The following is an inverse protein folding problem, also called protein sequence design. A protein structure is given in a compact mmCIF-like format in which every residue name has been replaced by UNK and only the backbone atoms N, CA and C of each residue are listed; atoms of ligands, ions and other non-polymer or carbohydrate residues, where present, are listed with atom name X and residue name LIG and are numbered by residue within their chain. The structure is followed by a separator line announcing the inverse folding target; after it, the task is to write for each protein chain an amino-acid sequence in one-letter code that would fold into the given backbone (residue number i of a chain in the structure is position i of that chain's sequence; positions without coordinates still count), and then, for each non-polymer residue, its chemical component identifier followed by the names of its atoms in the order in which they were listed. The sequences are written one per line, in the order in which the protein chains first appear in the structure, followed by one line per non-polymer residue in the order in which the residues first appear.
data_IF_443166536768
#
_entry.id   IF_443166536768
#
_cell.length_a   1.000
_cell.length_b   1.000
_cell.length_c   1.000
_cell.angle_alpha   90.00
_cell.angle_beta   90.00
_cell.angle_gamma   90.00
#
_symmetry.space_group_name_H-M   'P 1'
#
loop_
_entity.id
_entity.type
_entity.pdbx_description
1 polymer ?
#
# COMPACT_ATOMS: atom_id res chain seq x y z
N UNK A 1 -24.88 3.88 42.38
CA UNK A 1 -23.25 3.85 42.31
C UNK A 1 -23.01 2.54 41.73
N UNK A 2 -22.92 2.42 40.45
CA UNK A 2 -22.99 0.82 39.38
C UNK A 2 -20.93 0.99 39.50
N UNK A 3 -21.23 0.20 40.36
CA UNK A 3 -19.46 -0.72 40.28
C UNK A 3 -19.27 -1.20 38.55
N UNK A 4 -18.21 -0.02 38.02
CA UNK A 4 -17.56 -0.58 36.45
C UNK A 4 -17.21 -1.86 36.82
N UNK A 5 -17.75 -3.05 36.15
CA UNK A 5 -16.83 -4.02 36.21
C UNK A 5 -15.51 -4.32 35.39
N UNK A 6 -14.37 -3.83 36.10
CA UNK A 6 -13.33 -4.24 34.69
C UNK A 6 -12.84 -5.18 33.96
N UNK A 7 -13.29 -5.13 33.09
CA UNK A 7 -13.10 -5.84 31.83
C UNK A 7 -11.46 -6.84 32.19
N UNK A 8 -11.70 -8.23 32.26
CA UNK A 8 -10.48 -9.08 32.29
C UNK A 8 -9.78 -8.73 31.28
N UNK A 9 -8.58 -8.52 31.73
CA UNK A 9 -7.72 -8.49 30.75
C UNK A 9 -7.53 -9.75 29.74
N UNK A 10 -8.23 -9.76 28.20
CA UNK A 10 -7.74 -10.42 27.63
C UNK A 10 -6.59 -11.49 27.32
N UNK A 11 -6.24 -12.77 27.04
CA UNK A 11 -5.06 -12.81 26.89
C UNK A 11 -4.26 -12.32 26.03
N UNK A 12 -3.13 -12.14 25.99
CA UNK A 12 -2.65 -11.70 25.10
C UNK A 12 -2.15 -12.76 23.32
N UNK A 13 -2.49 -11.76 21.85
CA UNK A 13 -2.68 -12.13 20.94
C UNK A 13 -0.99 -12.51 20.69
N UNK A 14 -0.67 -13.63 19.60
CA UNK A 14 0.66 -13.96 19.35
C UNK A 14 1.11 -12.75 18.58
N UNK A 15 -0.49 -12.27 17.49
CA UNK A 15 -0.23 -11.47 16.45
C UNK A 15 -1.10 -10.33 15.99
N UNK A 16 -1.20 -8.90 15.80
CA UNK A 16 -1.93 -7.99 15.24
C UNK A 16 -1.20 -8.05 13.83
N UNK A 17 -2.23 -7.81 12.92
CA UNK A 17 -1.91 -7.88 11.60
C UNK A 17 -3.00 -6.50 11.31
N UNK A 18 -2.07 -5.32 10.85
CA UNK A 18 -2.46 -3.99 10.32
C UNK A 18 -2.24 -4.03 8.94
N UNK A 19 -3.79 -3.89 8.50
CA UNK A 19 -4.12 -4.25 6.94
C UNK A 19 -4.59 -5.28 6.32
N UNK A 20 -5.94 -5.02 5.89
CA UNK A 20 -6.61 -6.25 5.23
C UNK A 20 -6.23 -6.22 3.81
N UNK A 21 -5.13 -6.10 3.55
CA UNK A 21 -4.69 -6.19 1.82
C UNK A 21 -4.53 -7.47 1.23
N UNK A 22 -4.38 -7.89 0.06
CA UNK A 22 -3.78 -9.50 -0.17
C UNK A 22 -3.12 -9.75 0.73
N UNK A 23 -2.02 -9.09 0.75
CA UNK A 23 -0.58 -10.30 1.52
C UNK A 23 -1.05 -9.96 3.04
N UNK A 24 -1.89 -9.02 3.81
CA UNK A 24 -2.21 -9.17 5.17
C UNK A 24 -2.80 -10.26 5.31
N UNK A 25 -3.61 -10.48 4.43
CA UNK A 25 -4.88 -11.47 4.26
C UNK A 25 -4.08 -12.80 4.29
N UNK A 26 -2.72 -12.97 3.68
CA UNK A 26 -2.26 -14.14 2.96
C UNK A 26 -1.47 -14.43 4.56
N UNK A 27 -0.57 -13.03 4.79
CA UNK A 27 -0.21 -13.45 6.50
C UNK A 27 -1.56 -13.84 7.18
N UNK A 28 -2.38 -13.56 7.68
CA UNK A 28 -3.39 -14.12 8.28
C UNK A 28 -3.78 -15.50 8.03
N UNK A 29 -3.90 -15.78 7.35
CA UNK A 29 -3.94 -17.68 6.81
C UNK A 29 -2.56 -18.86 7.48
N UNK A 30 -1.57 -17.53 6.71
CA UNK A 30 -0.31 -18.30 7.83
C UNK A 30 -0.30 -18.48 9.15
N UNK A 31 -0.73 -17.45 9.76
CA UNK A 31 -0.66 -17.41 10.94
C UNK A 31 -1.42 -18.28 11.90
N UNK A 32 -3.15 -18.46 11.00
CA UNK A 32 -4.05 -19.74 11.30
C UNK A 32 -3.60 -21.19 11.04
N UNK A 33 -2.96 -21.12 10.21
CA UNK A 33 -2.20 -22.36 9.66
C UNK A 33 -1.56 -22.84 11.34
N UNK A 34 -0.87 -21.82 11.23
CA UNK A 34 0.47 -22.40 12.15
C UNK A 34 -0.35 -22.10 13.89
N UNK A 35 -1.56 -22.06 13.80
CA UNK A 35 -2.33 -21.89 15.03
C UNK A 35 -1.79 -20.69 15.87
N UNK A 36 -1.60 -20.11 15.37
CA UNK A 36 -1.83 -18.28 15.58
C UNK A 36 -2.54 -17.53 16.51
N UNK A 37 -2.74 -17.02 17.70
CA UNK A 37 -3.39 -16.30 18.05
C UNK A 37 -3.50 -15.25 17.64
N UNK A 38 -4.29 -14.05 16.18
CA UNK A 38 -4.23 -13.44 15.94
C UNK A 38 -5.43 -12.89 15.73
N UNK A 39 -5.14 -11.40 14.87
CA UNK A 39 -6.36 -10.45 14.81
C UNK A 39 -6.21 -9.49 13.27
N UNK A 40 -6.33 -9.20 12.55
CA UNK A 40 -6.63 -8.59 11.44
C UNK A 40 -7.23 -6.86 11.41
N UNK A 41 -6.56 -6.12 11.04
CA UNK A 41 -7.81 -4.66 11.94
C UNK A 41 -6.90 -3.89 10.51
N UNK A 42 -8.01 -3.08 10.27
CA UNK A 42 -7.80 -2.43 8.85
C UNK A 42 -8.86 -1.12 8.74
N UNK A 43 -8.73 -0.17 8.66
CA UNK A 43 -9.20 1.13 8.55
C UNK A 43 -10.36 1.21 7.67
N UNK A 44 -10.06 0.25 6.35
CA UNK A 44 -11.57 0.26 5.82
C UNK A 44 -11.97 -1.27 5.15
N UNK A 45 -12.42 -1.36 4.17
CA UNK A 45 -12.71 -2.65 4.01
C UNK A 45 -11.81 -3.59 3.95
N UNK A 46 -12.35 -5.17 3.77
CA UNK A 46 -11.23 -6.37 2.77
C UNK A 46 -10.89 -5.80 1.90
N UNK A 47 -9.80 -5.97 1.55
CA UNK A 47 -8.84 -4.78 0.15
C UNK A 47 -9.38 -3.66 -0.03
N UNK A 48 -9.59 -2.80 1.02
CA UNK A 48 -9.37 -1.50 0.27
C UNK A 48 -9.11 -1.08 -0.18
N UNK A 49 -7.55 -0.77 -0.40
CA UNK A 49 -7.14 -0.23 -1.94
C UNK A 49 -7.41 -0.50 -2.91
N UNK A 50 -7.92 -2.12 -3.24
CA UNK A 50 -8.71 -2.46 -4.64
C UNK A 50 -9.54 -1.79 -5.25
N UNK A 51 -10.52 -1.37 -3.59
CA UNK A 51 -11.87 -0.26 -4.41
C UNK A 51 -11.78 1.18 -4.68
N UNK A 52 -10.39 1.47 -4.50
CA UNK A 52 -9.90 2.60 -5.54
C UNK A 52 -9.16 2.52 -6.42
N UNK A 53 -8.94 0.89 -7.56
CA UNK A 53 -8.65 0.59 -8.20
C UNK A 53 -9.85 1.45 -9.93
N UNK A 54 -9.50 1.47 -10.93
CA UNK A 54 -10.55 1.91 -12.00
C UNK A 54 -11.43 0.92 -11.91
N UNK A 55 -12.89 0.96 -12.18
CA UNK A 55 -13.83 0.16 -12.29
C UNK A 55 -14.03 -1.30 -13.29
N UNK A 56 -13.23 -0.81 -14.52
CA UNK A 56 -12.80 -1.87 -15.59
C UNK A 56 -11.30 -2.28 -15.79
N UNK A 57 -10.68 -2.04 -14.68
CA UNK A 57 -9.31 -2.76 -14.75
C UNK A 57 -9.59 -4.01 -14.56
N UNK A 58 -8.38 -4.88 -15.49
CA UNK A 58 -7.94 -5.96 -15.36
C UNK A 58 -6.44 -6.02 -14.42
N UNK A 59 -6.23 -7.22 -14.05
CA UNK A 59 -4.90 -6.68 -13.65
C UNK A 59 -3.92 -7.75 -14.52
N UNK A 60 -2.75 -7.01 -14.26
CA UNK A 60 -1.51 -7.52 -15.26
C UNK A 60 -1.29 -9.01 -14.99
N UNK A 61 -1.43 -9.46 -13.71
CA UNK A 61 -0.77 -11.15 -12.99
C UNK A 61 -2.25 -11.60 -13.25
N UNK A 62 -1.85 -12.91 -13.61
CA UNK A 62 -2.66 -14.09 -13.98
C UNK A 62 -3.32 -14.53 -12.68
N UNK A 63 -4.56 -14.73 -12.74
CA UNK A 63 -5.71 -15.55 -11.57
C UNK A 63 -4.69 -16.27 -10.69
N UNK A 64 -3.41 -16.95 -11.14
CA UNK A 64 -3.10 -18.45 -9.80
C UNK A 64 -1.90 -17.35 -9.54
N UNK A 65 -1.57 -16.23 -10.10
CA UNK A 65 -0.13 -15.76 -9.32
C UNK A 65 -0.90 -14.74 -8.19
N UNK A 66 -2.31 -14.31 -8.11
CA UNK A 66 -3.11 -13.77 -7.06
C UNK A 66 -3.67 -14.45 -6.34
N UNK A 67 -3.65 -15.52 -6.46
CA UNK A 67 -4.13 -16.92 -5.38
C UNK A 67 -3.46 -16.52 -3.90
N UNK A 68 -4.22 -16.77 -2.80
CA UNK A 68 -3.55 -16.65 -1.43
C UNK A 68 -4.35 -18.02 -0.38
N UNK A 69 -3.69 -18.18 0.19
CA UNK A 69 -4.01 -19.59 0.89
C UNK A 69 -4.72 -20.54 0.45
N UNK A 70 -4.09 -20.98 -0.44
CA UNK A 70 -4.40 -22.27 -1.44
C UNK A 70 -5.85 -22.74 -1.61
N UNK A 71 -6.43 -21.43 -1.86
CA UNK A 71 -7.91 -21.29 -2.25
C UNK A 71 -7.75 -20.62 -3.76
N UNK A 72 -7.79 -22.01 -4.87
CA UNK A 72 -8.10 -21.70 -6.25
C UNK A 72 -8.55 -20.04 -6.78
N UNK A 73 -7.78 -19.70 -7.66
CA UNK A 73 -8.87 -18.27 -7.98
C UNK A 73 -9.27 -18.58 -9.62
N UNK A 74 -10.69 -19.25 -9.83
CA UNK A 74 -11.05 -19.89 -10.87
C UNK A 74 -11.54 -18.87 -11.46
N UNK A 75 -11.41 -18.08 -13.02
CA UNK A 75 -12.38 -17.68 -13.37
C UNK A 75 -11.84 -17.99 -15.17
N UNK A 76 -12.57 -17.70 -15.80
CA UNK A 76 -13.01 -18.19 -17.12
C UNK A 76 -11.81 -17.38 -17.91
N UNK A 77 -11.33 -16.18 -17.79
CA UNK A 77 -10.21 -15.70 -18.66
C UNK A 77 -8.54 -15.67 -17.49
N UNK A 78 -7.56 -15.09 -18.20
CA UNK A 78 -6.69 -15.88 -17.79
C UNK A 78 -6.07 -14.72 -16.68
N UNK A 79 -6.37 -13.63 -16.89
CA UNK A 79 -6.28 -12.29 -15.70
C UNK A 79 -7.34 -11.83 -15.35
N UNK A 80 -7.63 -11.91 -13.95
CA UNK A 80 -9.18 -11.52 -13.32
C UNK A 80 -9.15 -9.68 -13.47
N UNK A 81 -10.37 -9.46 -13.56
CA UNK A 81 -10.94 -8.43 -13.28
C UNK A 81 -10.78 -8.05 -11.69
N UNK A 82 -10.82 -6.04 -11.88
CA UNK A 82 -10.84 -5.89 -10.22
C UNK A 82 -12.39 -6.24 -9.16
N UNK A 83 -13.26 -6.44 -10.31
CA UNK A 83 -14.49 -7.19 -9.63
C UNK A 83 -14.49 -8.73 -8.98
N UNK A 84 -13.80 -9.04 -9.56
CA UNK A 84 -13.40 -10.63 -9.49
C UNK A 84 -12.70 -10.86 -8.45
N UNK A 85 -11.41 -9.79 -8.41
CA UNK A 85 -10.22 -10.03 -7.71
C UNK A 85 -11.22 -9.46 -6.01
N UNK A 86 -11.62 -8.66 -5.67
CA UNK A 86 -12.33 -8.38 -4.94
C UNK A 86 -13.74 -9.41 -4.07
N UNK A 87 -14.32 -10.11 -4.92
CA UNK A 87 -14.93 -10.99 -4.76
C UNK A 87 -14.28 -12.43 -4.39
N UNK A 88 -12.95 -12.52 -5.04
CA UNK A 88 -12.15 -13.32 -4.47
C UNK A 88 -11.16 -13.39 -3.23
N UNK A 89 -10.80 -12.23 -2.65
CA UNK A 89 -10.49 -12.01 -1.23
C UNK A 89 -11.36 -12.27 -0.51
N UNK A 90 -12.46 -11.64 -0.41
CA UNK A 90 -14.10 -11.89 0.32
C UNK A 90 -14.24 -13.25 0.54
N UNK A 91 -14.00 -14.18 -0.37
CA UNK A 91 -14.25 -15.50 -0.59
C UNK A 91 -13.16 -16.58 0.41
N UNK A 92 -11.94 -15.71 0.20
CA UNK A 92 -10.73 -16.11 0.86
C UNK A 92 -10.99 -15.82 2.67
N UNK A 93 -11.46 -14.69 2.68
CA UNK A 93 -11.82 -14.51 4.50
C UNK A 93 -13.08 -15.47 4.98
N UNK A 94 -13.73 -15.85 4.09
CA UNK A 94 -14.94 -16.31 4.26
C UNK A 94 -14.02 -17.98 4.69
N UNK A 95 -13.80 -18.25 3.54
CA UNK A 95 -13.36 -20.05 3.70
C UNK A 95 -12.96 -20.31 4.64
N UNK A 96 -11.51 -19.28 4.74
CA UNK A 96 -10.89 -19.59 5.87
C UNK A 96 -11.03 -19.16 7.33
N UNK A 97 -12.24 -18.57 7.20
CA UNK A 97 -12.83 -17.87 8.56
C UNK A 97 -11.71 -16.90 9.17
N UNK A 98 -11.20 -16.03 8.30
CA UNK A 98 -10.18 -14.73 9.38
C UNK A 98 -10.25 -13.89 9.60
N UNK A 99 -10.37 -13.68 10.84
CA UNK A 99 -10.63 -12.45 12.02
C UNK A 99 -9.90 -11.16 11.55
N UNK A 100 -10.65 -10.58 10.94
CA UNK A 100 -11.21 -9.59 10.60
C UNK A 100 -11.62 -8.47 10.69
N UNK A 101 -11.05 -7.42 11.30
CA UNK A 101 -11.86 -6.23 11.96
C UNK A 101 -11.85 -4.76 10.88
N UNK A 102 -12.52 -4.88 10.18
CA UNK A 102 -12.57 -3.79 9.31
C UNK A 102 -13.36 -2.52 9.40
N UNK A 103 -12.87 -1.28 9.35
CA UNK A 103 -12.93 -0.18 10.11
C UNK A 103 -12.68 0.40 11.17
N UNK A 104 -11.55 -0.79 11.53
CA UNK A 104 -11.04 -0.33 12.80
C UNK A 104 -9.12 -0.21 12.54
N UNK A 105 -9.45 1.64 12.42
CA UNK A 105 -7.89 1.74 12.25
C UNK A 105 -7.31 2.02 13.29
N UNK A 106 -6.07 1.29 13.04
CA UNK A 106 -4.73 1.62 14.25
C UNK A 106 -3.95 2.57 14.40
N UNK A 107 -4.08 3.62 15.29
CA UNK A 107 -3.99 4.91 15.49
C UNK A 107 -2.71 5.10 16.28
N UNK A 108 -1.89 4.35 16.81
CA UNK A 108 -0.57 3.77 17.74
C UNK A 108 -0.72 2.42 18.14
N UNK A 109 1.15 1.96 17.60
CA UNK A 109 1.49 1.04 18.33
C UNK A 109 2.57 1.18 19.80
N UNK A 110 2.45 1.01 20.36
CA UNK A 110 3.81 1.13 21.66
C UNK A 110 4.44 -0.43 22.04
N UNK A 111 5.90 -0.16 22.52
CA UNK A 111 6.44 -1.51 23.19
C UNK A 111 6.36 -0.88 24.42
N UNK A 112 5.37 -2.65 24.68
CA UNK A 112 5.93 -2.43 26.07
C UNK A 112 7.42 -3.01 26.46
N UNK A 113 8.21 -2.58 26.91
CA UNK A 113 9.44 -2.63 27.71
C UNK A 113 8.77 -3.09 28.69
N UNK A 114 9.61 -3.96 29.42
CA UNK A 114 9.43 -4.84 30.55
C UNK A 114 9.71 -3.76 32.17
N UNK A 115 9.48 -2.43 31.92
CA UNK A 115 9.72 -1.54 32.56
C UNK A 115 9.00 -0.09 32.81
N UNK A 116 7.74 -0.27 32.78
CA UNK A 116 6.49 0.57 33.24
C UNK A 116 5.78 -0.28 34.43
N UNK A 117 6.50 0.63 35.27
CA UNK A 117 5.41 0.23 36.26
C UNK A 117 4.37 1.24 36.56
N UNK A 118 3.27 1.32 36.19
CA UNK A 118 2.33 1.99 36.54
C UNK A 118 2.39 1.65 38.48
N UNK A 119 2.36 3.32 38.74
CA UNK A 119 2.77 3.45 40.07
C UNK A 119 1.32 2.91 40.98
N UNK A 120 1.55 1.42 41.55
CA UNK A 120 0.10 1.54 42.64
C UNK A 120 1.58 1.26 43.78
N UNK A 121 1.51 2.39 45.13
CA UNK A 121 1.85 2.17 45.89
C UNK A 121 1.97 0.95 47.02
N UNK A 122 2.61 0.00 47.15
CA UNK A 122 2.77 -0.69 48.39
C UNK A 122 2.57 -2.04 48.17
N UNK A 123 3.70 -2.87 48.35
CA UNK A 123 4.26 -3.75 48.72
C UNK A 123 5.14 -4.92 48.64
N UNK A 124 6.23 -5.07 49.38
CA UNK A 124 7.72 -5.79 49.19
C UNK A 124 7.06 -6.87 49.17
N UNK A 125 7.98 -7.29 48.14
CA UNK A 125 8.32 -9.51 48.35
C UNK A 125 8.96 -9.66 46.97
N UNK A 126 10.60 -10.02 47.48
CA UNK A 126 10.99 -11.26 46.86
C UNK A 126 11.28 -11.48 45.47
N UNK A 127 12.92 -11.22 45.45
CA UNK A 127 13.76 -11.53 44.38
C UNK A 127 13.73 -12.66 44.43
N UNK A 128 13.56 -13.73 43.28
CA UNK A 128 13.55 -15.05 42.37
C UNK A 128 14.23 -14.97 41.50
N UNK A 129 15.43 -15.44 41.15
CA UNK A 129 16.44 -16.12 40.46
C UNK A 129 15.89 -17.41 39.42
N UNK A 130 15.82 -16.81 38.18
CA UNK A 130 15.78 -18.24 37.47
C UNK A 130 15.65 -16.96 35.99
N UNK A 131 16.80 -17.36 34.94
CA UNK A 131 17.39 -16.33 33.81
C UNK A 131 16.29 -17.10 32.52
N UNK A 132 15.13 -17.55 33.17
CA UNK A 132 14.63 -18.44 31.29
C UNK A 132 12.75 -17.19 31.52
N UNK A 133 12.76 -16.23 32.43
CA UNK A 133 11.99 -15.91 32.32
C UNK A 133 11.83 -14.25 31.41
N UNK A 134 12.83 -13.79 31.02
CA UNK A 134 12.85 -12.42 30.46
C UNK A 134 12.22 -12.61 29.49
N UNK A 135 11.71 -13.78 28.68
CA UNK A 135 11.40 -13.42 27.12
C UNK A 135 9.88 -13.35 27.19
N UNK A 136 8.98 -13.39 27.88
CA UNK A 136 7.74 -13.28 28.34
C UNK A 136 7.26 -12.38 28.79
N UNK A 137 7.83 -10.96 28.37
CA UNK A 137 7.29 -10.01 28.84
C UNK A 137 7.57 -8.88 27.75
N UNK A 138 7.80 -8.63 26.73
CA UNK A 138 8.10 -8.15 25.99
C UNK A 138 6.73 -7.96 24.88
N UNK A 139 5.91 -7.28 24.47
CA UNK A 139 5.16 -7.08 23.91
C UNK A 139 4.68 -5.24 23.21
N UNK A 140 3.55 -5.62 22.19
CA UNK A 140 2.71 -4.53 22.22
C UNK A 140 1.48 -4.07 22.57
N UNK A 141 1.48 -2.91 22.64
CA UNK A 141 -0.05 -2.62 23.03
C UNK A 141 -0.63 -1.50 21.67
N UNK A 142 -1.17 -2.21 20.56
CA UNK A 142 -2.12 -1.65 19.90
C UNK A 142 -3.19 -0.76 20.29
N UNK A 143 -3.21 0.42 19.91
CA UNK A 143 -4.09 1.16 20.07
C UNK A 143 -5.00 1.35 18.56
N UNK A 144 -6.23 1.01 18.53
CA UNK A 144 -7.29 1.27 17.13
C UNK A 144 -8.38 2.28 17.66
N UNK A 145 -9.05 2.69 16.89
CA UNK A 145 -10.21 3.58 16.51
C UNK A 145 -11.25 3.11 15.60
N UNK A 146 -12.58 2.31 15.97
CA UNK A 146 -13.70 1.76 15.23
C UNK A 146 -14.00 3.31 14.54
N UNK A 147 -15.25 3.14 13.19
CA UNK A 147 -15.36 3.78 12.26
C UNK A 147 -16.75 4.77 13.36
N UNK A 148 -17.03 4.05 14.65
CA UNK A 148 -17.99 4.98 15.74
C UNK A 148 -17.05 5.61 16.40
N UNK A 149 -15.79 6.00 16.49
CA UNK A 149 -15.04 6.28 17.48
C UNK A 149 -14.25 5.65 18.66
N UNK A 150 -15.23 4.51 18.56
CA UNK A 150 -14.48 3.64 20.00
C UNK A 150 -13.30 3.49 19.70
N UNK A 151 -12.65 4.09 20.65
CA UNK A 151 -10.94 3.41 21.42
C UNK A 151 -10.54 2.04 21.80
N UNK A 152 -10.17 1.03 21.54
CA UNK A 152 -10.01 -0.18 21.65
C UNK A 152 -8.32 -0.16 21.64
N UNK A 153 -7.73 -1.21 22.54
CA UNK A 153 -6.06 -1.88 23.12
C UNK A 153 -6.25 -3.24 22.72
N UNK A 154 -4.86 -3.82 22.44
CA UNK A 154 -4.77 -5.02 21.96
C UNK A 154 -3.44 -5.21 22.36
N UNK A 155 -3.23 -6.31 23.07
CA UNK A 155 -1.85 -6.53 23.64
C UNK A 155 -1.72 -7.80 22.86
N UNK A 156 -0.47 -8.06 22.08
CA UNK A 156 0.42 -8.90 21.34
C UNK A 156 1.57 -8.80 21.48
N UNK A 157 2.56 -10.44 21.36
CA UNK A 157 3.72 -10.26 21.14
C UNK A 157 4.35 -9.98 19.92
N UNK A 158 3.89 -10.08 19.06
CA UNK A 158 4.31 -9.35 17.51
C UNK A 158 3.12 -8.83 16.43
N UNK A 159 3.77 -7.96 15.56
CA UNK A 159 2.59 -6.82 14.87
C UNK A 159 3.58 -6.99 13.14
N UNK A 160 2.45 -7.02 12.29
CA UNK A 160 2.82 -6.94 11.24
C UNK A 160 2.39 -6.03 10.37
N UNK A 161 2.79 -5.02 9.98
CA UNK A 161 2.80 -3.81 9.02
C UNK A 161 2.43 -4.11 7.73
N UNK A 162 1.20 -4.43 7.08
CA UNK A 162 0.68 -4.97 5.57
C UNK A 162 -0.24 -3.75 5.20
N UNK A 163 0.63 -2.56 5.36
CA UNK A 163 -0.43 -1.18 4.65
C UNK A 163 -0.49 -0.70 3.86
N UNK A 164 0.13 -1.24 2.65
CA UNK A 164 0.56 -1.38 1.56
C UNK A 164 1.52 -0.39 1.02
N UNK A 165 1.63 0.08 -0.25
CA UNK A 165 2.07 1.12 -0.93
C UNK A 165 1.12 2.62 -1.33
N UNK A 166 -0.06 2.59 -1.04
CA UNK A 166 -0.57 3.39 -1.89
C UNK A 166 -1.71 4.08 -0.88
N UNK A 167 -0.87 4.40 0.27
CA UNK A 167 -1.59 5.13 1.05
C UNK A 167 -1.98 6.65 1.21
N UNK A 168 -1.32 6.84 0.47
CA UNK A 168 -0.90 8.73 0.17
C UNK A 168 -0.88 8.92 -1.44
N UNK A 169 -1.80 9.35 -1.72
CA UNK A 169 -0.98 10.08 -4.11
C UNK A 169 0.02 11.26 -3.76
N UNK A 170 0.92 11.11 -4.24
CA UNK A 170 1.79 12.34 -4.00
C UNK A 170 0.97 13.33 -5.02
N UNK A 171 1.25 14.36 -4.37
CA UNK A 171 0.26 15.80 -4.63
C UNK A 171 1.07 16.32 -5.48
N UNK A 172 0.16 17.32 -6.44
CA UNK A 172 0.96 18.32 -7.06
C UNK A 172 1.17 19.29 -6.60
N UNK A 173 2.38 20.18 -6.96
CA UNK A 173 2.72 21.27 -5.86
C UNK A 173 2.25 22.47 -6.71
N UNK A 174 1.33 22.83 -6.67
CA UNK A 174 0.41 24.01 -7.06
C UNK A 174 0.84 25.29 -6.49
N UNK A 175 1.04 26.44 -7.44
CA UNK A 175 0.67 28.03 -6.64
C UNK A 175 -1.05 28.04 -6.43
N UNK A 176 -1.24 28.28 -5.19
CA UNK A 176 -2.31 28.39 -4.84
C UNK A 176 -3.09 27.17 -4.67
N UNK A 177 -4.46 26.94 -4.63
CA UNK A 177 -5.50 26.04 -4.69
C UNK A 177 -6.08 25.53 -5.38
N UNK A 178 -6.93 24.22 -5.06
CA UNK A 178 -7.73 23.64 -6.05
C UNK A 178 -9.30 23.90 -5.58
N UNK A 179 -9.98 25.20 -5.64
CA UNK A 179 -11.13 25.51 -5.07
C UNK A 179 -12.61 24.63 -5.13
N UNK A 180 -12.43 24.28 -6.42
CA UNK A 180 -13.54 23.45 -7.13
C UNK A 180 -13.05 21.97 -7.08
N UNK A 181 -11.98 21.73 -6.32
CA UNK A 181 -12.11 20.15 -6.37
C UNK A 181 -11.70 19.51 -7.74
N UNK A 182 -11.01 20.12 -8.41
CA UNK A 182 -10.69 19.44 -10.04
C UNK A 182 -9.53 18.56 -10.38
N UNK A 183 -8.59 18.31 -8.56
CA UNK A 183 -7.56 17.44 -9.13
C UNK A 183 -8.00 16.05 -8.24
N UNK A 184 -8.00 14.74 -9.35
CA UNK A 184 -8.42 13.69 -8.82
C UNK A 184 -7.15 12.99 -9.01
N UNK A 185 -7.20 11.83 -8.10
CA UNK A 185 -5.87 11.08 -7.39
C UNK A 185 -6.83 9.74 -7.98
N UNK A 186 -7.79 9.49 -7.73
CA UNK A 186 -7.96 8.24 -7.89
C UNK A 186 -9.11 8.19 -9.45
N UNK A 187 -8.63 7.46 -10.37
CA UNK A 187 -9.18 7.54 -11.69
C UNK A 187 -10.48 6.28 -11.66
N UNK A 188 -11.14 5.95 -11.66
CA UNK A 188 -12.52 4.95 -11.51
C UNK A 188 -12.76 4.75 -12.80
N UNK A 189 -13.47 5.71 -13.58
CA UNK A 189 -13.92 5.72 -15.18
C UNK A 189 -13.62 6.84 -16.14
N UNK A 190 -14.24 6.39 -17.25
CA UNK A 190 -14.29 7.86 -18.28
C UNK A 190 -15.44 8.73 -18.08
N UNK A 191 -16.35 8.35 -18.07
CA UNK A 191 -17.88 8.82 -18.34
C UNK A 191 -18.16 10.08 -17.66
N UNK A 192 -17.82 10.35 -16.33
CA UNK A 192 -17.73 11.53 -15.61
C UNK A 192 -16.71 12.86 -16.52
N UNK A 193 -15.85 12.41 -17.13
CA UNK A 193 -15.42 13.52 -18.40
C UNK A 193 -15.36 13.82 -19.95
N UNK A 194 -17.18 12.55 -20.29
CA UNK A 194 -17.44 12.85 -21.95
C UNK A 194 -17.18 14.33 -22.06
N UNK A 195 -16.65 14.78 -22.92
CA UNK A 195 -16.60 15.93 -23.34
C UNK A 195 -15.83 16.96 -22.88
N UNK A 196 -15.36 17.01 -22.24
CA UNK A 196 -14.75 17.73 -21.04
C UNK A 196 -13.28 17.82 -21.78
N UNK A 197 -11.87 18.66 -21.21
CA UNK A 197 -11.09 19.04 -21.30
C UNK A 197 -10.08 17.96 -19.94
N UNK A 198 -9.37 17.47 -20.13
CA UNK A 198 -8.57 16.77 -19.01
C UNK A 198 -6.86 16.74 -19.49
N UNK A 199 -6.64 17.47 -18.41
CA UNK A 199 -4.73 16.86 -18.10
C UNK A 199 -4.68 16.03 -17.51
N UNK A 200 -4.41 15.05 -17.82
CA UNK A 200 -3.68 13.93 -17.17
C UNK A 200 -2.08 14.32 -16.93
N UNK A 201 -1.73 14.02 -15.21
CA UNK A 201 -0.11 14.32 -14.91
C UNK A 201 0.49 13.17 -14.50
N UNK A 202 1.43 12.54 -15.41
CA UNK A 202 2.32 11.79 -15.55
C UNK A 202 2.81 10.89 -16.29
N UNK A 203 3.59 10.08 -16.24
CA UNK A 203 4.11 9.10 -17.33
C UNK A 203 3.86 7.44 -17.12
N UNK A 204 3.46 7.41 -16.01
CA UNK A 204 3.38 5.62 -15.67
C UNK A 204 2.32 4.74 -16.28
N UNK A 205 1.87 3.82 -16.08
CA UNK A 205 1.18 2.95 -16.29
C UNK A 205 -0.24 3.62 -16.25
N UNK A 206 -0.75 4.04 -14.97
CA UNK A 206 -1.73 4.11 -14.72
C UNK A 206 -2.21 5.93 -15.06
N UNK A 207 -0.92 6.71 -16.01
CA UNK A 207 -1.39 7.69 -16.53
C UNK A 207 -1.70 7.38 -17.69
N UNK A 208 -0.94 6.42 -18.74
CA UNK A 208 -0.91 6.07 -19.50
C UNK A 208 -2.33 5.21 -20.22
N UNK A 209 -2.63 4.84 -19.41
CA UNK A 209 -4.44 3.53 -19.33
C UNK A 209 -5.07 4.67 -19.08
N UNK A 210 -5.07 5.78 -18.05
CA UNK A 210 -6.02 6.73 -18.25
C UNK A 210 -6.36 7.81 -19.20
N UNK A 211 -5.14 7.80 -20.03
CA UNK A 211 -5.16 8.49 -20.84
C UNK A 211 -5.54 7.80 -22.53
N UNK A 212 -5.49 7.07 -22.40
CA UNK A 212 -5.82 6.10 -23.50
C UNK A 212 -7.48 6.04 -23.43
N UNK A 213 -8.01 5.36 -22.27
CA UNK A 213 -9.22 5.32 -21.72
C UNK A 213 -10.13 6.36 -22.19
N UNK A 214 -9.86 7.54 -21.35
CA UNK A 214 -10.28 8.67 -21.51
C UNK A 214 -10.40 9.48 -23.23
N UNK A 215 -9.84 9.30 -24.00
CA UNK A 215 -9.69 9.19 -25.15
C UNK A 215 -10.70 8.52 -25.77
N UNK A 216 -10.71 7.23 -25.79
CA UNK A 216 -11.21 6.16 -26.48
C UNK A 216 -12.82 6.43 -26.22
N UNK A 217 -13.28 7.44 -25.18
CA UNK A 217 -14.15 7.49 -24.79
C UNK A 217 -14.90 9.07 -24.92
N UNK A 218 -14.42 9.88 -25.63
CA UNK A 218 -14.60 11.05 -26.60
C UNK A 218 -14.15 12.15 -25.68
N UNK A 219 -12.96 11.81 -24.41
CA UNK A 219 -12.93 13.20 -23.83
C UNK A 219 -11.69 13.80 -24.39
N UNK A 220 -10.92 14.96 -24.28
CA UNK A 220 -10.11 15.85 -24.84
C UNK A 220 -8.96 15.69 -24.11
N UNK A 221 -8.34 15.01 -24.18
CA UNK A 221 -6.87 14.51 -23.41
C UNK A 221 -5.61 15.37 -23.53
N UNK A 222 -5.16 15.47 -22.79
CA UNK A 222 -3.61 16.52 -22.74
C UNK A 222 -2.83 15.47 -21.67
N UNK A 223 -1.66 15.17 -21.47
CA UNK A 223 -0.24 14.64 -20.63
C UNK A 223 0.43 15.55 -20.31
N UNK A 224 0.97 15.53 -19.74
CA UNK A 224 2.04 16.85 -18.88
C UNK A 224 2.55 15.23 -18.12
N UNK A 225 4.05 15.47 -18.24
CA UNK A 225 5.28 15.06 -17.15
C UNK A 225 6.41 15.62 -17.44
N UNK A 226 6.98 15.28 -16.02
CA UNK A 226 8.50 16.22 -15.93
C UNK A 226 9.64 15.58 -16.48
N UNK A 227 9.29 14.36 -17.09
CA UNK A 227 10.51 13.80 -17.62
C UNK A 227 10.46 14.16 -19.63
N UNK A 228 11.62 13.95 -19.94
CA UNK A 228 11.14 13.85 -21.71
C UNK A 228 10.76 12.77 -22.28
N UNK A 229 10.78 11.40 -21.58
CA UNK A 229 10.14 10.59 -21.95
C UNK A 229 9.28 9.55 -21.06
N UNK A 230 8.14 8.61 -21.86
CA UNK A 230 7.50 7.73 -20.66
C UNK A 230 8.07 7.07 -19.75
N UNK A 231 7.73 6.60 -18.41
CA UNK A 231 8.62 5.65 -17.76
C UNK A 231 8.90 4.43 -18.60
N UNK A 232 9.83 3.84 -18.04
CA UNK A 232 10.16 2.79 -18.20
C UNK A 232 9.54 1.57 -18.10
N UNK A 233 8.90 1.50 -17.35
CA UNK A 233 8.41 0.91 -16.56
C UNK A 233 6.53 0.69 -17.29
N UNK A 234 6.46 1.20 -18.43
CA UNK A 234 5.01 0.98 -19.35
C UNK A 234 4.89 -0.13 -19.88
N UNK A 235 3.84 -0.99 -19.52
CA UNK A 235 4.02 -2.24 -20.35
C UNK A 235 3.96 -1.99 -21.91
N UNK A 236 4.44 -3.23 -22.70
CA UNK A 236 4.74 -3.19 -23.46
C UNK A 236 3.16 -2.96 -24.66
N UNK A 237 2.49 -3.64 -23.91
CA UNK A 237 0.89 -3.75 -25.15
C UNK A 237 0.31 -2.53 -25.12
N UNK A 238 0.84 -1.34 -24.29
CA UNK A 238 -0.07 -0.23 -23.98
C UNK A 238 0.80 0.52 -24.49
N UNK A 239 2.49 0.59 -24.73
CA UNK A 239 2.93 1.39 -25.10
C UNK A 239 3.00 2.13 -26.75
N UNK A 240 2.65 1.19 -28.03
CA UNK A 240 2.46 1.50 -28.78
C UNK A 240 1.48 2.20 -29.39
N UNK A 241 0.14 1.98 -28.39
CA UNK A 241 -0.87 2.93 -28.81
C UNK A 241 -1.12 4.47 -28.36
N UNK A 242 -0.35 4.64 -27.30
CA UNK A 242 0.05 5.99 -26.59
C UNK A 242 0.81 6.78 -27.60
N UNK A 243 2.32 6.05 -27.53
CA UNK A 243 3.54 6.34 -28.71
C UNK A 243 2.90 7.27 -30.30
N UNK A 244 1.64 6.34 -30.58
CA UNK A 244 0.96 6.63 -32.02
C UNK A 244 -0.11 7.70 -31.44
N UNK A 245 -0.69 8.01 -30.63
CA UNK A 245 -1.49 9.47 -29.69
C UNK A 245 -0.78 10.38 -29.60
N UNK A 246 0.37 10.13 -29.33
CA UNK A 246 1.43 11.38 -29.06
C UNK A 246 1.83 12.13 -30.31
N UNK A 247 2.38 10.91 -30.96
CA UNK A 247 2.65 11.15 -32.41
C UNK A 247 2.18 12.09 -33.24
N UNK A 248 0.80 11.57 -33.52
CA UNK A 248 -0.28 11.80 -34.17
C UNK A 248 -0.89 13.51 -34.28
N UNK A 249 -0.77 14.32 -32.67
CA UNK A 249 -1.27 15.03 -31.74
C UNK A 249 -2.36 14.53 -31.32
N UNK A 250 -3.19 13.54 -31.42
CA UNK A 250 -4.19 13.37 -30.59
C UNK A 250 -4.61 13.47 -29.50
N UNK A 251 -3.72 12.75 -28.32
CA UNK A 251 -3.23 13.14 -26.93
C UNK A 251 -1.84 13.71 -26.89
N UNK A 252 -1.85 15.38 -27.36
CA UNK A 252 -1.15 15.94 -27.10
C UNK A 252 -0.29 15.88 -25.66
N UNK A 253 1.02 16.03 -25.76
CA UNK A 253 2.06 15.65 -24.96
C UNK A 253 3.41 16.77 -24.26
N UNK A 254 3.21 17.71 -22.98
CA UNK A 254 3.97 18.24 -22.22
C UNK A 254 5.57 17.31 -21.47
N UNK A 255 6.20 17.62 -22.33
CA UNK A 255 7.62 16.87 -21.78
C UNK A 255 8.50 17.85 -20.61
N UNK A 256 8.79 17.09 -20.06
CA UNK A 256 10.19 18.39 -19.06
C UNK A 256 8.94 19.19 -18.54
N UNK A 257 8.13 18.77 -17.88
CA UNK A 257 6.89 20.01 -17.75
C UNK A 257 6.19 19.54 -16.44
N UNK A 258 5.49 20.30 -15.84
CA UNK A 258 4.76 20.65 -14.44
C UNK A 258 3.52 21.44 -14.98
N UNK A 259 2.42 20.76 -14.34
CA UNK A 259 1.40 22.17 -13.52
C UNK A 259 1.37 22.87 -12.63
N UNK A 260 1.75 23.86 -12.88
CA UNK A 260 1.73 24.91 -11.78
C UNK A 260 0.58 26.15 -10.93
N UNK A 261 -0.46 25.96 -11.98
CA UNK A 261 -1.38 26.77 -11.34
C UNK A 261 -2.64 26.10 -11.84
N UNK A 262 -3.74 26.23 -11.34
CA UNK A 262 -5.05 26.16 -11.92
C UNK A 262 -5.84 27.38 -11.79
N UNK A 263 -6.94 27.82 -12.98
CA UNK A 263 -7.89 28.97 -13.03
C UNK A 263 -8.65 28.17 -13.77
N UNK A 264 -9.77 29.29 -13.41
CA UNK A 264 -11.31 28.47 -13.59
C UNK A 264 -11.12 28.32 -15.44
N UNK A 265 -11.45 26.95 -15.75
CA UNK A 265 -11.95 26.11 -16.56
C UNK A 265 -10.20 25.86 -17.34
N UNK A 266 -9.24 26.01 -16.77
CA UNK A 266 -7.54 26.28 -17.19
C UNK A 266 -6.62 25.38 -15.88
N UNK A 267 -5.78 25.65 -16.80
CA UNK A 267 -4.10 24.72 -15.95
C UNK A 267 -3.30 25.61 -17.18
N UNK A 268 -2.58 26.04 -15.80
CA UNK A 268 -0.92 26.67 -16.16
C UNK A 268 0.38 25.29 -16.22
N UNK A 269 1.32 25.60 -17.60
CA UNK A 269 1.88 24.42 -17.59
C UNK A 269 3.13 24.85 -17.40
N UNK A 270 4.24 24.83 -16.73
CA UNK A 270 5.47 25.38 -16.82
C UNK A 270 6.62 24.21 -17.07
N UNK A 271 7.67 24.79 -17.72
CA UNK A 271 8.60 23.57 -18.08
C UNK A 271 9.89 23.82 -16.93
N UNK A 272 10.17 22.50 -16.40
CA UNK A 272 11.35 22.43 -15.30
C UNK A 272 12.42 23.09 -15.92
N UNK A 273 12.92 22.65 -16.80
CA UNK A 273 14.01 24.23 -17.28
C UNK A 273 14.02 25.64 -17.22
N UNK A 274 12.26 26.07 -16.85
CA UNK A 274 12.29 27.37 -17.08
C UNK A 274 11.91 27.43 -18.38
N UNK A 275 11.03 28.58 -18.46
CA UNK A 275 10.20 28.66 -19.75
C UNK A 275 9.06 29.72 -20.00
N UNK A 276 8.78 29.60 -20.97
CA UNK A 276 7.07 30.43 -21.02
C UNK A 276 6.10 29.63 -20.37
N UNK A 277 5.38 30.14 -19.73
CA UNK A 277 4.23 29.56 -18.80
C UNK A 277 3.36 29.35 -20.11
N UNK A 278 2.62 27.98 -20.34
CA UNK A 278 1.49 27.95 -20.88
C UNK A 278 0.08 27.51 -20.55
N UNK A 279 -1.11 28.53 -20.08
CA UNK A 279 -2.28 28.42 -19.83
C UNK A 279 -3.33 27.61 -21.27
N UNK A 280 -3.79 26.17 -20.55
CA UNK A 280 -4.28 25.36 -21.67
C UNK A 280 -5.94 24.75 -20.97
N UNK A 281 -7.01 24.74 -21.93
CA UNK A 281 -8.46 24.11 -21.35
C UNK A 281 -7.93 23.33 -20.75
N UNK A 282 -8.64 23.31 -19.62
CA UNK A 282 -8.55 21.89 -18.50
C UNK A 282 -9.67 21.94 -17.53
N UNK A 283 -10.78 21.23 -17.55
CA UNK A 283 -11.60 21.13 -16.83
C UNK A 283 -10.97 20.11 -15.48
N UNK A 284 -10.76 19.20 -15.73
CA UNK A 284 -9.95 17.93 -14.70
C UNK A 284 -8.51 18.11 -15.00
N UNK A 285 -8.13 17.69 -13.83
CA UNK A 285 -6.68 17.57 -13.68
C UNK A 285 -6.66 15.69 -12.96
N UNK A 286 -6.00 14.96 -13.61
CA UNK A 286 -5.84 13.42 -13.23
C UNK A 286 -4.74 13.67 -13.05
N UNK A 287 -3.98 13.40 -11.39
CA UNK A 287 -2.87 13.47 -10.81
C UNK A 287 -2.34 11.87 -11.04
N UNK A 288 -2.32 11.19 -11.70
CA UNK A 288 -1.73 10.22 -12.01
C UNK A 288 0.31 9.90 -11.86
N UNK A 289 0.38 10.72 -10.30
CA UNK A 289 1.74 10.97 -9.95
C UNK A 289 2.66 9.80 -8.80
N UNK A 290 2.06 8.40 -8.72
CA UNK A 290 2.34 7.53 -8.28
C UNK A 290 1.72 8.25 -6.64
N UNK A 291 2.00 7.09 -6.02
CA UNK A 291 1.79 6.43 -4.53
C UNK A 291 3.17 6.59 -3.57
N UNK A 292 2.90 7.08 -2.10
CA UNK A 292 3.73 7.01 -1.00
C UNK A 292 3.00 5.88 -0.28
N UNK A 293 3.87 5.28 0.59
CA UNK A 293 3.24 4.19 1.52
C UNK A 293 3.41 5.19 2.84
N UNK A 294 2.36 4.82 3.43
CA UNK A 294 2.26 5.51 4.75
C UNK A 294 3.12 4.71 5.72
N UNK A 295 4.54 5.48 6.44
CA UNK A 295 5.24 4.87 7.11
C UNK A 295 5.57 5.61 8.28
N UNK A 296 4.43 6.35 8.49
CA UNK A 296 4.00 6.63 10.08
C UNK A 296 4.02 5.67 11.52
N UNK A 297 3.43 4.46 11.12
CA UNK A 297 3.32 3.30 12.17
C UNK A 297 4.76 2.96 12.23
N UNK A 298 5.56 2.37 11.37
CA UNK A 298 6.49 2.06 11.36
C UNK A 298 7.82 2.81 12.01
N UNK A 299 7.62 4.40 11.63
CA UNK A 299 8.70 5.29 12.18
C UNK A 299 8.41 5.61 13.71
N UNK A 300 7.06 5.41 13.94
CA UNK A 300 6.28 5.53 15.49
C UNK A 300 7.44 4.29 16.61
N UNK A 301 7.35 3.05 15.62
CA UNK A 301 7.87 2.20 16.34
C UNK A 301 9.65 2.54 16.20
N UNK A 302 10.16 3.09 15.48
CA UNK A 302 11.50 3.03 15.17
C UNK A 302 12.19 2.11 14.36
N UNK A 303 10.90 1.89 13.45
CA UNK A 303 11.58 1.04 12.18
C UNK A 303 12.67 1.79 11.52
N UNK A 304 13.76 2.17 11.44
CA UNK A 304 14.87 2.38 9.59
C UNK A 304 14.06 2.60 8.93
N UNK A 305 14.51 3.19 7.81
CA UNK A 305 14.11 3.19 6.72
C UNK A 305 15.30 4.05 5.89
N UNK A 306 15.75 3.56 4.92
CA UNK A 306 16.57 3.94 3.85
C UNK A 306 16.05 5.06 2.97
N UNK A 307 16.77 6.43 3.17
CA UNK A 307 16.30 7.63 3.20
C UNK A 307 16.33 7.44 1.28
N UNK A 308 17.03 7.02 0.59
CA UNK A 308 16.95 6.78 -0.94
C UNK A 308 15.78 6.27 -1.13
N UNK A 309 16.25 4.98 -0.95
CA UNK A 309 15.16 3.80 -1.45
C UNK A 309 13.79 4.00 -0.61
N UNK A 310 13.65 4.13 0.24
CA UNK A 310 12.38 4.37 1.75
C UNK A 310 11.86 2.46 2.01
N UNK A 311 13.12 1.98 1.24
CA UNK A 311 12.39 0.51 1.91
C UNK A 311 12.91 -0.01 3.67
N UNK A 312 12.15 -0.23 4.05
CA UNK A 312 12.16 -0.35 5.89
C UNK A 312 13.30 -1.47 5.95
N UNK A 313 14.02 -1.22 7.08
CA UNK A 313 15.33 -2.35 7.17
C UNK A 313 14.53 -3.64 7.92
N UNK A 314 14.93 -4.56 7.25
CA UNK A 314 14.48 -5.89 7.28
C UNK A 314 14.94 -6.91 7.12
N UNK A 315 14.92 -8.29 7.50
CA UNK A 315 15.58 -9.66 7.28
C UNK A 315 14.63 -10.11 6.24
N UNK A 316 15.05 -10.72 4.69
CA UNK A 316 14.16 -10.78 3.81
C UNK A 316 13.48 -12.16 4.47
N UNK A 317 14.67 -12.93 4.91
CA UNK A 317 14.36 -14.58 5.22
C UNK A 317 13.08 -14.96 6.02
N UNK A 318 12.63 -13.46 7.29
CA UNK A 318 11.94 -13.98 8.10
C UNK A 318 10.96 -12.47 8.46
N UNK A 319 11.16 -11.41 7.25
CA UNK A 319 10.39 -10.60 7.11
C UNK A 319 10.23 -9.79 8.75
N UNK A 320 11.04 -9.64 9.44
CA UNK A 320 11.23 -8.51 10.94
C UNK A 320 12.08 -7.75 10.55
N UNK A 321 11.64 -6.66 11.00
CA UNK A 321 12.61 -5.40 11.28
C UNK A 321 13.49 -5.27 11.90
N UNK A 322 14.47 -4.80 11.84
CA UNK A 322 15.24 -3.72 12.35
C UNK A 322 14.59 -3.65 13.90
N UNK A 323 13.00 -3.75 14.53
CA UNK A 323 12.55 -3.64 15.77
C UNK A 323 11.87 -5.04 15.87
N UNK A 324 12.65 -5.73 16.86
CA UNK A 324 12.01 -7.32 17.20
C UNK A 324 10.56 -7.37 17.58
N UNK A 325 9.96 -8.34 16.60
CA UNK A 325 8.39 -8.34 17.19
C UNK A 325 7.94 -7.82 16.02
N UNK A 326 8.65 -6.67 15.14
CA UNK A 326 7.96 -6.17 14.15
C UNK A 326 8.33 -6.19 12.85
N UNK A 327 7.49 -6.76 11.77
CA UNK A 327 7.15 -7.43 10.77
C UNK A 327 6.53 -6.25 10.15
N UNK A 328 7.03 -6.84 8.62
CA UNK A 328 6.84 -6.22 7.51
C UNK A 328 6.05 -7.40 6.06
N UNK A 329 4.76 -6.86 5.46
CA UNK A 329 4.45 -7.85 4.38
C UNK A 329 3.53 -7.17 3.31
N UNK A 330 3.75 -7.82 1.90
CA UNK A 330 3.46 -6.95 1.02
C UNK A 330 4.41 -5.75 0.54
N UNK A 331 4.11 -4.69 -0.14
CA UNK A 331 4.25 -3.50 -0.75
C UNK A 331 4.92 -1.92 -0.44
N UNK A 332 4.88 -2.58 0.98
CA UNK A 332 5.40 -1.31 2.21
C UNK A 332 7.23 -2.00 2.23
N UNK A 333 7.22 -3.04 2.17
CA UNK A 333 8.54 -3.84 1.75
C UNK A 333 9.46 -3.11 0.20
N UNK A 334 9.12 -2.92 -0.22
CA UNK A 334 8.98 -2.19 -1.88
C UNK A 334 9.77 -0.45 -1.22
N UNK A 335 9.86 0.26 -0.38
CA UNK A 335 10.05 1.57 -0.10
C UNK A 335 9.28 2.40 -1.19
N UNK A 336 9.79 3.04 -2.18
CA UNK A 336 9.53 3.87 -3.54
C UNK A 336 9.10 3.11 -4.08
N UNK A 337 9.38 2.51 -4.42
CA UNK A 337 9.52 1.32 -5.71
C UNK A 337 8.63 0.57 -6.05
N UNK A 338 7.07 0.50 -5.92
CA UNK A 338 5.97 -0.51 -5.63
C UNK A 338 5.91 -1.16 -6.88
N UNK A 339 6.44 -1.04 -7.79
CA UNK A 339 6.70 -2.08 -9.05
C UNK A 339 7.79 -3.15 -8.39
N UNK A 340 8.59 -2.75 -7.37
CA UNK A 340 9.19 -4.21 -7.10
C UNK A 340 8.70 -5.58 -6.14
N UNK A 341 7.32 -5.12 -5.53
CA UNK A 341 6.47 -6.05 -5.28
C UNK A 341 4.98 -5.74 -5.10
N UNK A 342 4.69 -6.73 -5.54
CA UNK A 342 3.50 -7.29 -5.97
C UNK A 342 2.72 -8.38 -5.17
N UNK A 343 1.53 -8.68 -5.35
CA UNK A 343 0.59 -9.61 -4.42
C UNK A 343 1.22 -10.44 -4.56
N UNK A 344 1.93 -10.89 -6.25
CA UNK A 344 2.14 -12.29 -6.78
C UNK A 344 3.54 -12.71 -5.66
N UNK A 345 4.41 -11.87 -5.29
CA UNK A 345 5.53 -12.25 -4.15
C UNK A 345 5.05 -11.62 -3.02
N UNK A 346 4.17 -10.81 -2.68
CA UNK A 346 4.24 -9.97 -1.24
C UNK A 346 3.45 -11.03 -0.63
N UNK A 347 2.42 -11.92 -1.42
CA UNK A 347 2.18 -13.12 -0.81
C UNK A 347 2.51 -13.99 0.32
N UNK A 348 4.35 -14.10 -0.59
CA UNK A 348 4.72 -14.93 0.54
C UNK A 348 5.11 -14.75 1.88
N UNK A 349 4.95 -13.43 1.91
CA UNK A 349 5.62 -12.33 3.17
C UNK A 349 4.78 -13.40 4.61
N UNK A 350 3.98 -13.45 4.37
CA UNK A 350 3.31 -14.49 5.16
C UNK A 350 3.47 -15.75 6.21
N UNK A 351 4.16 -16.61 4.88
CA UNK A 351 4.47 -17.64 5.35
C UNK A 351 5.87 -17.78 6.07
N UNK A 352 6.69 -16.90 5.32
CA UNK A 352 7.96 -16.43 6.23
C UNK A 352 7.91 -15.86 7.84
N UNK A 353 6.91 -15.05 7.96
CA UNK A 353 6.84 -14.55 9.06
C UNK A 353 6.18 -15.91 10.30
N UNK A 354 5.20 -16.15 9.99
CA UNK A 354 3.99 -17.34 10.80
C UNK A 354 5.60 -18.15 10.79
N UNK A 355 5.98 -18.92 10.04
CA UNK A 355 7.28 -19.56 10.24
C UNK A 355 8.42 -19.79 11.10
N UNK A 356 8.46 -18.35 11.11
CA UNK A 356 9.71 -17.53 11.94
C UNK A 356 8.85 -17.53 13.78
N UNK A 357 7.94 -16.63 13.49
CA UNK A 357 7.22 -16.75 14.74
C UNK A 357 6.96 -17.91 15.50
N UNK A 358 6.81 -18.83 15.28
CA UNK A 358 6.46 -20.71 15.16
C UNK A 358 7.85 -21.51 15.67
N UNK A 359 8.56 -20.51 15.36
CA UNK A 359 10.58 -21.58 15.39
C UNK A 359 10.87 -22.37 14.72
N UNK A 360 9.76 -21.83 13.82
CA UNK A 360 10.15 -23.47 12.07
C UNK A 360 10.90 -22.34 11.82
N UNK A 361 12.22 -23.06 11.42
CA UNK A 361 13.56 -22.72 10.50
C UNK A 361 13.07 -23.23 8.86
N UNK A 362 12.73 -21.66 7.94
CA UNK A 362 12.57 -21.97 6.78
C UNK A 362 13.40 -22.27 6.03
N UNK A 363 13.82 -23.28 5.49
CA UNK A 363 14.60 -23.90 4.20
C UNK A 363 14.14 -22.71 3.26
N UNK A 364 14.69 -21.82 2.95
CA UNK A 364 15.23 -21.85 1.56
C UNK A 364 15.91 -22.17 0.59
N UNK A 365 15.06 -23.06 0.10
CA UNK A 365 15.18 -23.92 -1.34
C UNK A 365 14.72 -23.00 -2.58
N UNK A 366 14.98 -21.99 -3.34
CA UNK A 366 14.96 -20.81 -3.78
C UNK A 366 14.96 -19.92 -4.34
N UNK A 367 16.10 -19.35 -4.92
CA UNK A 367 16.10 -17.72 -5.22
C UNK A 367 14.61 -17.25 -5.81
N UNK A 368 14.13 -16.54 -5.44
CA UNK A 368 12.30 -15.84 -5.79
C UNK A 368 13.12 -15.29 -7.16
N UNK A 369 12.72 -15.64 -8.49
CA UNK A 369 12.75 -15.50 -9.81
C UNK A 369 12.43 -13.55 -9.40
N UNK A 370 13.21 -12.70 -8.99
CA UNK A 370 12.94 -11.78 -9.40
C UNK A 370 11.75 -10.94 -10.69
N UNK A 371 11.17 -10.04 -10.13
CA UNK A 371 10.60 -9.82 -11.84
C UNK A 371 11.60 -9.65 -12.64
N UNK A 372 11.37 -9.99 -13.51
CA UNK A 372 12.52 -9.88 -15.26
C UNK A 372 13.90 -8.64 -14.41
N UNK A 373 14.98 -9.03 -14.40
CA UNK A 373 16.40 -8.42 -13.92
C UNK A 373 16.18 -7.56 -14.86
N UNK A 374 15.17 -7.60 -16.03
CA UNK A 374 15.63 -6.37 -17.07
C UNK A 374 14.99 -5.01 -16.79
N UNK A 375 14.31 -4.71 -15.65
CA UNK A 375 13.63 -3.71 -15.00
C UNK A 375 14.01 -2.97 -14.29
N UNK A 376 15.03 -3.74 -13.27
CA UNK A 376 15.15 -3.14 -11.99
C UNK A 376 16.03 -2.44 -11.21
N UNK A 377 16.84 -2.42 -12.59
CA UNK A 377 18.67 -1.33 -12.38
C UNK A 377 18.87 -0.28 -13.51
N UNK A 378 17.67 0.65 -13.15
CA UNK A 378 17.97 1.71 -13.60
C UNK A 378 18.47 3.05 -12.44
N UNK A 379 19.31 3.62 -12.24
CA UNK A 379 19.23 4.82 -11.51
C UNK A 379 18.97 5.94 -11.56
N UNK A 380 18.57 6.12 -12.99
CA UNK A 380 17.54 7.22 -13.41
C UNK A 380 16.26 7.60 -12.69
N UNK A 381 15.91 6.36 -12.61
CA UNK A 381 14.79 6.35 -11.58
C UNK A 381 14.68 6.92 -10.72
N UNK A 382 15.65 7.01 -9.43
CA UNK A 382 15.47 7.21 -8.48
C UNK A 382 16.24 8.80 -8.17
N UNK A 383 16.95 9.41 -9.11
CA UNK A 383 17.03 11.38 -9.27
C UNK A 383 16.00 11.68 -9.41
N UNK A 384 14.78 11.42 -9.90
CA UNK A 384 13.55 12.30 -10.03
C UNK A 384 12.37 12.05 -8.64
N UNK A 385 12.65 11.31 -7.82
CA UNK A 385 12.13 11.44 -6.34
C UNK A 385 12.41 12.14 -5.59
N UNK A 386 13.66 13.44 -5.93
CA UNK A 386 14.16 13.57 -4.68
C UNK A 386 14.12 14.58 -4.30
N UNK A 387 13.28 15.31 -4.88
CA UNK A 387 12.81 16.69 -5.19
C UNK A 387 11.12 17.20 -4.80
#
# INVERSE_FOLDING_TARGET
MTTSKAAAEADPLDLVIVGAGPCGLAAAVAARESGLKYVVLDRGCVTESLTHYPYYMTFFSTAERLEIGGVPFTIPEAKPTRREALAYYRHVVAHHGLRVRQYEEVTRIVRQDGAEKVGRSGLTGVVGQNGADLASKSGFVVHSRTRAELERRIIARAVVVATGGFGEPNRLDLEGSDPDGRVVHYYKEPYPFFDQDVTVVGGGNSAVEAALELYRNGVRVRMVHFMEVLDRGVKPWVRPDIDNRIASGEIPMHWGSRVARLGPGTATIVREEGGEAKTVASNWVLAMTGWRPDRTLLHSLGVETDPVTGIPAHDPGTMETNVPGVYIAGVIAAGFNANRIFIENGREHGGLIAGHLAGRGVNHSGAFPGPDDHLSTNPDYMDGLGQ
#
